data_IF_604375419762
#
_entry.id   IF_604375419762
#
_cell.length_a   1.000
_cell.length_b   1.000
_cell.length_c   1.000
_cell.angle_alpha   90.00
_cell.angle_beta   90.00
_cell.angle_gamma   90.00
#
_symmetry.space_group_name_H-M   'P 1'
#
loop_
_entity.id
_entity.type
_entity.pdbx_description
1 polymer ?
#
# COMPACT_ATOMS: atom_id res chain seq x y z
N UNK A 1 -13.59 -12.77 -2.55
CA UNK A 1 -12.43 -11.97 -1.89
C UNK A 1 -12.03 -11.46 -1.05
N UNK A 2 -12.50 -10.71 -0.85
CA UNK A 2 -12.21 -9.35 0.45
C UNK A 2 -12.70 -10.61 2.03
N UNK A 3 -13.75 -10.97 1.82
CA UNK A 3 -14.06 -11.71 3.67
C UNK A 3 -12.63 -12.63 3.56
N UNK A 4 -11.91 -13.28 3.06
CA UNK A 4 -11.23 -14.16 3.06
C UNK A 4 -10.09 -13.52 3.99
N UNK A 5 -9.74 -12.61 3.42
CA UNK A 5 -8.83 -11.85 3.64
C UNK A 5 -8.91 -10.28 4.42
N UNK A 6 -10.13 -10.45 5.01
CA UNK A 6 -10.67 -9.70 6.03
C UNK A 6 -10.16 -9.65 7.75
N UNK A 7 -9.22 -10.34 8.21
CA UNK A 7 -9.28 -10.65 9.74
C UNK A 7 -7.69 -10.25 9.46
N UNK A 8 -7.01 -10.80 8.12
CA UNK A 8 -5.47 -9.94 8.30
C UNK A 8 -5.45 -8.67 7.56
N UNK A 9 -5.93 -7.93 6.78
CA UNK A 9 -6.17 -6.51 6.65
C UNK A 9 -6.78 -5.71 7.77
N UNK A 10 -7.55 -6.24 8.53
CA UNK A 10 -7.93 -5.94 10.35
C UNK A 10 -6.88 -5.50 11.48
N UNK A 11 -6.07 -6.72 11.30
CA UNK A 11 -4.79 -6.85 11.81
C UNK A 11 -3.74 -6.35 12.05
N UNK A 12 -3.48 -5.88 9.91
CA UNK A 12 -2.50 -5.20 9.63
C UNK A 12 -3.05 -3.55 10.01
N UNK A 13 -4.48 -2.63 9.68
CA UNK A 13 -4.53 -1.92 10.61
C UNK A 13 -4.55 -0.95 11.58
N UNK A 14 -4.80 -1.91 12.61
CA UNK A 14 -4.92 -2.10 14.24
C UNK A 14 -3.02 -1.40 14.44
N UNK A 15 -2.27 -2.33 13.59
CA UNK A 15 -0.98 -2.30 13.78
C UNK A 15 -0.13 -0.71 13.07
N UNK A 16 -0.95 0.32 12.17
CA UNK A 16 -0.24 1.44 11.52
C UNK A 16 -1.50 2.20 11.42
N UNK A 17 -0.36 3.83 11.48
CA UNK A 17 -1.25 5.04 11.60
C UNK A 17 -1.59 5.54 10.03
N UNK A 18 -2.01 5.31 9.17
CA UNK A 18 -2.59 5.61 8.19
C UNK A 18 -3.12 7.59 7.47
N UNK A 19 -2.52 8.18 7.05
CA UNK A 19 -2.93 9.59 7.35
C UNK A 19 -4.24 9.58 5.62
N UNK A 20 -4.32 8.60 4.92
CA UNK A 20 -5.42 8.41 4.22
C UNK A 20 -6.61 7.85 4.80
N UNK A 21 -6.42 7.49 6.11
CA UNK A 21 -7.76 6.96 6.24
C UNK A 21 -8.52 5.31 5.91
N UNK A 22 -6.93 4.57 5.79
CA UNK A 22 -6.90 3.53 5.12
C UNK A 22 -8.16 3.36 3.74
N UNK A 23 -8.82 4.61 3.00
CA UNK A 23 -9.28 4.29 2.14
C UNK A 23 -8.90 3.31 0.83
N UNK A 24 -7.47 2.89 0.98
CA UNK A 24 -7.38 1.71 -0.12
C UNK A 24 -7.93 0.27 0.14
N UNK A 25 -8.42 0.33 0.84
CA UNK A 25 -9.35 -0.92 1.39
C UNK A 25 -10.73 -0.92 0.59
N UNK A 26 -11.36 -0.04 0.80
CA UNK A 26 -12.65 0.45 -0.12
C UNK A 26 -12.34 1.19 -1.71
N UNK A 27 -11.79 1.76 -1.64
CA UNK A 27 -11.21 2.36 -3.09
C UNK A 27 -10.61 1.45 -3.53
N UNK A 28 -10.52 1.87 -5.33
CA UNK A 28 -9.30 1.17 -6.31
C UNK A 28 -8.25 1.98 -5.61
N UNK A 29 -6.87 0.67 -5.28
CA UNK A 29 -5.85 1.08 -5.22
C UNK A 29 -4.95 1.88 -5.52
N UNK A 30 -5.34 1.59 -7.21
CA UNK A 30 -4.37 2.48 -8.39
C UNK A 30 -4.77 3.77 -8.22
N UNK A 31 -5.90 3.97 -8.16
CA UNK A 31 -6.54 5.35 -7.87
C UNK A 31 -5.79 6.60 -6.31
N UNK A 32 -5.71 5.67 -5.64
CA UNK A 32 -4.78 6.39 -4.37
C UNK A 32 -3.77 6.23 -3.79
N UNK A 33 -3.45 5.52 -4.31
CA UNK A 33 -1.81 5.16 -3.59
C UNK A 33 -0.76 5.28 -5.18
N UNK A 34 -1.35 4.59 -6.00
CA UNK A 34 -0.94 4.62 -7.37
C UNK A 34 0.57 4.00 -7.47
N UNK A 35 0.02 2.59 -6.80
CA UNK A 35 1.48 1.97 -6.58
C UNK A 35 1.67 0.53 -7.76
N UNK A 36 2.86 0.54 -8.03
CA UNK A 36 2.91 -0.85 -9.29
C UNK A 36 3.81 -1.79 -8.06
N UNK A 37 3.38 -2.75 -8.86
CA UNK A 37 4.78 -4.11 -8.23
C UNK A 37 5.62 -4.18 -9.08
N UNK A 38 6.79 -4.11 -8.10
CA UNK A 38 8.54 -4.42 -9.27
C UNK A 38 8.71 -5.70 -8.90
N UNK A 39 8.20 -6.75 -8.39
CA UNK A 39 8.51 -8.23 -7.84
C UNK A 39 8.95 -8.26 -6.50
N UNK A 40 9.41 -6.86 -5.72
CA UNK A 40 10.08 -6.99 -4.74
C UNK A 40 8.91 -7.66 -3.54
N UNK A 41 9.24 -8.39 -2.51
CA UNK A 41 8.92 -9.02 -1.36
C UNK A 41 7.95 -7.92 -0.98
N UNK A 42 8.64 -6.81 -0.52
CA UNK A 42 8.44 -6.29 0.59
C UNK A 42 7.99 -4.36 0.42
N UNK A 43 8.46 -4.39 -0.92
CA UNK A 43 7.99 -2.91 -1.52
C UNK A 43 7.61 -3.05 -2.82
N UNK A 44 7.10 -2.18 -3.16
CA UNK A 44 6.07 -1.53 -4.01
C UNK A 44 6.60 -0.10 -4.84
N UNK A 45 6.50 0.06 -5.83
CA UNK A 45 7.50 1.60 -6.52
C UNK A 45 5.99 2.59 -6.44
N UNK A 46 5.96 3.62 -5.64
CA UNK A 46 4.95 4.64 -5.50
C UNK A 46 5.10 5.34 -6.97
N UNK A 47 4.39 5.55 -6.87
CA UNK A 47 3.91 6.72 -8.84
C UNK A 47 2.84 8.10 -7.99
N UNK A 48 2.46 7.79 -6.92
CA UNK A 48 1.98 9.57 -6.75
C UNK A 48 2.93 10.33 -6.43
N UNK A 49 2.55 11.58 -7.12
CA UNK A 49 3.69 13.05 -6.80
C UNK A 49 3.46 13.30 -5.64
N UNK A 50 2.88 13.36 -5.21
CA UNK A 50 2.74 14.18 -3.41
C UNK A 50 3.01 12.74 -2.94
N UNK A 51 3.95 11.68 -3.02
CA UNK A 51 4.18 10.74 -1.86
C UNK A 51 5.10 11.32 -0.70
N UNK A 52 5.69 12.13 -0.83
CA UNK A 52 6.34 12.76 0.62
C UNK A 52 5.85 12.94 1.88
N UNK A 53 4.28 13.02 1.54
CA UNK A 53 3.91 13.13 3.05
C UNK A 53 3.42 11.91 3.75
N UNK A 54 3.81 10.38 2.62
CA UNK A 54 3.29 9.74 3.63
C UNK A 54 4.36 8.94 4.31
N UNK A 55 4.16 8.52 5.43
CA UNK A 55 4.94 7.87 6.40
C UNK A 55 5.24 6.43 5.99
N UNK A 56 4.92 6.27 4.93
CA UNK A 56 5.49 5.03 4.67
C UNK A 56 6.12 4.95 3.13
N UNK A 57 6.33 6.07 2.58
CA UNK A 57 7.25 6.50 1.38
C UNK A 57 8.36 6.09 1.36
N UNK A 58 9.54 5.98 1.07
CA UNK A 58 10.89 5.64 1.28
C UNK A 58 11.57 5.83 -0.09
N UNK A 59 12.10 7.12 -0.01
CA UNK A 59 13.12 7.77 -1.44
C UNK A 59 13.82 6.84 -1.53
N UNK A 60 14.08 6.17 -2.91
CA UNK A 60 15.94 5.51 -3.15
C UNK A 60 16.15 5.89 -4.46
N UNK A 61 17.56 6.54 -4.84
CA UNK A 61 17.78 7.09 -5.64
C UNK A 61 16.52 8.11 -6.93
N UNK A 62 16.01 7.66 -8.13
CA UNK A 62 15.65 8.76 -8.64
C UNK A 62 13.94 8.06 -8.49
N UNK A 63 14.03 7.08 -7.56
CA UNK A 63 12.26 6.76 -7.72
C UNK A 63 12.03 6.78 -5.68
N UNK A 64 10.42 6.72 -5.35
CA UNK A 64 10.03 6.60 -4.29
C UNK A 64 9.21 5.24 -4.27
N UNK A 65 9.83 4.81 -3.70
CA UNK A 65 9.16 3.33 -2.59
C UNK A 65 7.76 3.44 -1.52
N UNK A 66 7.28 2.43 -1.42
CA UNK A 66 6.09 2.29 -0.95
C UNK A 66 6.18 1.16 0.18
N UNK A 67 6.21 1.23 1.49
CA UNK A 67 6.54 0.45 2.59
C UNK A 67 5.31 -0.14 3.47
N UNK A 68 4.23 0.44 2.60
CA UNK A 68 3.09 0.59 3.71
C UNK A 68 2.61 -1.02 3.33
N UNK A 69 2.76 -1.40 4.64
CA UNK A 69 1.94 -2.93 4.25
C UNK A 69 0.48 -3.17 4.42
N UNK A 70 0.04 -2.29 4.17
CA UNK A 70 -1.64 -2.70 3.58
C UNK A 70 -1.18 -2.82 1.96
N UNK A 71 -0.70 -1.59 1.70
CA UNK A 71 -0.96 -1.88 -0.10
C UNK A 71 0.17 -2.46 -0.54
N UNK A 72 1.05 -3.06 -0.16
CA UNK A 72 1.51 -4.24 -0.57
C UNK A 72 1.01 -5.60 -0.06
N UNK A 73 0.36 -5.77 1.16
CA UNK A 73 -0.50 -7.24 1.12
C UNK A 73 -1.83 -7.17 0.24
N UNK A 74 -2.32 -5.53 -0.20
CA UNK A 74 -3.77 -5.48 -1.06
C UNK A 74 -2.81 -5.52 -2.73
N UNK A 75 -2.11 -5.01 -2.98
CA UNK A 75 -1.27 -5.56 -4.54
C UNK A 75 -0.94 -6.95 -4.46
N UNK A 76 -0.16 -7.55 -3.58
CA UNK A 76 0.39 -9.14 -3.77
C UNK A 76 -0.05 -9.90 -3.47
N UNK A 77 -1.36 -10.31 -2.70
CA UNK A 77 -1.89 -11.24 -2.34
C UNK A 77 -3.59 -11.27 -2.32
N UNK A 78 -4.32 -9.86 -2.96
CA UNK A 78 -5.88 -10.00 -3.34
C UNK A 78 -6.04 -9.74 -4.77
N UNK A 79 -4.92 -9.69 -5.52
CA UNK A 79 -4.87 -9.11 -6.84
C UNK A 79 -4.60 -10.99 -7.82
N UNK A 80 -4.21 -11.81 -6.79
CA UNK A 80 -3.82 -13.41 -7.35
C UNK A 80 -5.54 -13.99 -7.09
#
# INVERSE_FOLDING_TARGET
MLKVHKKKIKEIIGQINCPKDFRCVTADLDRLCQAMDIGMETYLQCLAKDSNACPFSAPFADAIFCKCPLCIYLKKKLHE
#
